data_IF_500341841000
#
_entry.id   IF_500341841000
#
_cell.length_a   1.000
_cell.length_b   1.000
_cell.length_c   1.000
_cell.angle_alpha   90.00
_cell.angle_beta   90.00
_cell.angle_gamma   90.00
#
_symmetry.space_group_name_H-M   'P 1'
#
loop_
_entity.id
_entity.type
_entity.pdbx_description
1 polymer ?
#
# COMPACT_ATOMS: atom_id res chain seq x y z
N UNK A 1 4.10 22.12 25.49
CA UNK A 1 5.47 22.45 25.64
C UNK A 1 5.42 21.94 26.65
N UNK A 2 5.48 22.48 28.15
CA UNK A 2 5.97 21.53 29.37
C UNK A 2 5.99 20.05 29.06
N UNK A 3 5.51 19.43 28.60
CA UNK A 3 5.73 17.54 28.73
C UNK A 3 6.96 17.37 27.48
N UNK A 4 7.32 17.97 26.27
CA UNK A 4 8.13 18.33 25.65
C UNK A 4 9.36 18.40 26.16
N UNK A 5 9.47 19.65 27.05
CA UNK A 5 10.47 20.42 28.20
C UNK A 5 10.99 19.46 29.14
N UNK A 6 10.23 18.57 29.70
CA UNK A 6 10.90 17.85 30.77
C UNK A 6 11.17 16.48 29.96
N UNK A 7 11.21 15.77 28.79
CA UNK A 7 11.67 14.76 27.82
C UNK A 7 13.34 15.61 27.57
N UNK A 8 13.29 16.51 27.35
CA UNK A 8 14.28 17.21 26.62
C UNK A 8 15.36 16.75 27.66
N UNK A 9 15.02 17.68 28.84
CA UNK A 9 15.68 17.93 30.19
C UNK A 9 15.95 16.57 30.88
N UNK A 10 15.59 15.18 30.51
CA UNK A 10 15.51 13.95 31.18
C UNK A 10 16.65 13.57 29.90
N UNK A 11 16.85 13.63 29.05
CA UNK A 11 17.60 13.23 27.97
C UNK A 11 19.04 13.94 28.36
N UNK A 12 18.88 15.28 27.97
CA UNK A 12 20.15 16.39 28.46
C UNK A 12 20.67 15.97 30.32
N UNK A 13 20.01 15.16 30.94
CA UNK A 13 20.57 15.09 32.02
C UNK A 13 21.16 13.60 32.39
N UNK A 14 20.61 12.95 31.27
CA UNK A 14 21.82 11.34 31.48
C UNK A 14 22.79 11.94 30.80
N UNK A 15 22.75 12.13 29.66
CA UNK A 15 24.06 12.89 28.73
C UNK A 15 25.17 13.57 29.90
N UNK A 16 24.85 14.36 30.65
CA UNK A 16 25.58 15.72 31.27
C UNK A 16 26.10 14.50 32.38
N UNK A 17 25.37 13.56 33.19
CA UNK A 17 25.85 12.48 34.38
C UNK A 17 26.90 11.74 33.85
N UNK A 18 26.94 11.38 32.20
CA UNK A 18 27.85 10.39 31.71
C UNK A 18 29.24 11.13 31.34
N UNK A 19 29.27 12.22 31.23
CA UNK A 19 30.62 13.05 30.90
C UNK A 19 31.29 14.27 32.26
N UNK A 20 30.53 13.56 33.31
CA UNK A 20 31.23 14.00 34.75
C UNK A 20 30.69 16.25 34.88
N UNK A 21 30.11 16.57 33.69
CA UNK A 21 30.23 17.87 33.35
C UNK A 21 28.51 17.90 34.62
N UNK A 22 29.18 18.27 35.72
CA UNK A 22 28.06 18.80 36.83
C UNK A 22 26.64 19.50 35.85
N UNK A 23 25.87 19.57 37.17
CA UNK A 23 23.93 19.56 36.79
C UNK A 23 24.13 21.20 36.50
N UNK A 24 24.76 22.52 35.87
CA UNK A 24 24.89 22.89 35.47
C UNK A 24 25.25 23.84 34.11
N UNK A 25 24.96 22.77 33.10
CA UNK A 25 25.23 22.59 31.41
C UNK A 25 24.11 22.14 30.97
N UNK A 26 22.90 21.95 31.66
CA UNK A 26 21.49 21.10 30.98
C UNK A 26 20.60 22.33 31.15
N UNK A 27 20.19 22.91 30.12
CA UNK A 27 18.78 23.68 30.28
C UNK A 27 17.62 23.47 28.87
N UNK A 28 16.62 24.01 29.47
CA UNK A 28 15.66 24.04 28.42
C UNK A 28 16.14 24.62 27.00
N UNK A 29 15.51 23.96 25.75
CA UNK A 29 15.90 24.65 24.63
C UNK A 29 15.27 26.46 24.54
N UNK A 30 14.12 26.80 25.00
CA UNK A 30 14.04 27.73 24.95
C UNK A 30 15.20 29.26 26.17
N UNK A 31 15.54 28.63 27.14
CA UNK A 31 16.39 29.49 27.98
C UNK A 31 17.75 29.18 27.02
N UNK A 32 18.04 28.32 26.25
CA UNK A 32 19.59 27.93 26.02
C UNK A 32 19.05 28.84 24.63
N UNK A 33 18.44 28.79 23.47
CA UNK A 33 17.99 30.41 23.03
C UNK A 33 17.98 31.63 23.46
N UNK A 34 17.31 32.24 24.36
CA UNK A 34 17.59 33.50 25.10
C UNK A 34 19.00 33.36 25.49
N UNK A 35 19.57 32.79 26.22
CA UNK A 35 20.87 33.28 26.94
C UNK A 35 22.51 32.60 25.89
N UNK A 36 21.67 32.73 24.30
CA UNK A 36 22.66 31.83 23.40
C UNK A 36 23.45 30.83 23.79
N UNK A 37 23.25 29.96 24.44
CA UNK A 37 23.84 28.51 24.86
C UNK A 37 23.36 27.80 23.45
N UNK A 38 22.63 27.95 22.60
CA UNK A 38 21.99 26.64 22.03
C UNK A 38 23.29 25.83 21.29
N UNK A 39 24.69 26.64 20.75
CA UNK A 39 25.84 26.09 19.87
C UNK A 39 26.55 24.95 20.96
N UNK A 40 26.40 25.43 22.41
CA UNK A 40 27.32 24.97 23.04
C UNK A 40 26.49 23.46 23.72
N UNK A 41 25.41 23.90 23.33
CA UNK A 41 24.22 22.32 23.61
C UNK A 41 24.35 21.63 22.51
N UNK A 42 24.20 21.96 21.57
CA UNK A 42 24.49 21.23 20.41
C UNK A 42 25.82 20.46 20.18
N UNK A 43 26.51 21.27 20.05
CA UNK A 43 27.97 20.48 20.46
C UNK A 43 28.36 19.36 21.46
N UNK A 44 27.31 19.80 22.97
CA UNK A 44 27.07 18.51 23.68
C UNK A 44 26.70 17.48 22.85
N UNK A 45 25.26 17.61 22.04
CA UNK A 45 24.84 16.48 22.04
C UNK A 45 25.70 15.83 20.97
N UNK A 46 26.15 16.49 19.61
CA UNK A 46 27.20 15.80 18.88
C UNK A 46 28.30 14.97 19.72
N UNK A 47 28.67 15.09 20.25
CA UNK A 47 29.94 14.60 21.22
C UNK A 47 29.22 13.33 22.24
N UNK A 48 27.98 13.47 22.60
CA UNK A 48 27.37 12.45 23.08
C UNK A 48 26.38 11.70 22.38
N UNK A 49 26.30 11.47 20.79
CA UNK A 49 25.90 10.82 20.15
C UNK A 49 25.18 9.14 20.09
N UNK A 50 26.13 8.55 20.86
CA UNK A 50 26.16 6.58 21.24
C UNK A 50 24.90 6.90 22.60
N UNK A 51 25.34 8.21 23.56
CA UNK A 51 23.99 8.03 24.47
C UNK A 51 22.80 8.22 24.28
N UNK A 52 22.48 8.60 23.19
CA UNK A 52 20.98 8.12 22.79
C UNK A 52 20.20 7.36 22.51
N UNK A 53 19.15 6.94 22.63
CA UNK A 53 18.57 5.90 22.68
C UNK A 53 18.25 5.20 21.36
N UNK A 54 18.27 5.95 20.24
CA UNK A 54 18.40 5.85 18.55
C UNK A 54 18.57 7.11 17.97
N UNK A 55 19.21 6.94 16.65
CA UNK A 55 19.53 8.47 15.89
C UNK A 55 18.23 8.99 15.89
N UNK A 56 16.84 8.25 15.97
CA UNK A 56 15.79 9.67 15.72
C UNK A 56 15.67 10.68 17.20
N UNK A 57 16.41 10.28 17.90
CA UNK A 57 15.69 10.60 19.16
C UNK A 57 17.04 11.32 19.73
N UNK A 58 18.50 11.17 19.24
CA UNK A 58 19.66 12.05 18.96
C UNK A 58 19.08 13.01 18.18
N UNK A 59 18.88 13.36 16.90
CA UNK A 59 17.89 14.18 16.10
C UNK A 59 17.18 15.02 16.70
N UNK A 60 15.70 14.38 17.16
CA UNK A 60 14.84 14.78 17.88
C UNK A 60 15.43 15.93 18.16
N UNK A 61 16.12 15.16 19.76
CA UNK A 61 16.86 16.12 20.92
C UNK A 61 17.35 17.16 20.76
N UNK A 62 18.87 16.95 19.18
CA UNK A 62 19.49 18.34 18.86
C UNK A 62 18.53 19.51 18.09
N UNK A 63 17.40 18.86 17.46
CA UNK A 63 16.39 19.80 16.73
C UNK A 63 15.96 21.20 17.12
N UNK A 64 15.32 20.79 18.26
CA UNK A 64 14.84 21.55 19.37
C UNK A 64 15.70 22.75 19.99
N UNK A 65 17.10 22.17 20.16
CA UNK A 65 17.88 23.11 20.41
C UNK A 65 18.28 24.19 19.14
N UNK A 66 18.13 23.25 17.66
CA UNK A 66 18.90 23.96 16.33
C UNK A 66 17.99 25.48 16.36
N UNK A 67 18.45 26.34 14.91
CA UNK A 67 17.92 27.27 14.46
C UNK A 67 15.84 27.05 14.50
N UNK A 68 15.71 25.35 14.15
CA UNK A 68 14.47 24.89 13.46
C UNK A 68 13.58 24.56 14.56
N UNK A 69 14.41 24.68 15.65
CA UNK A 69 13.53 24.04 17.53
C UNK A 69 12.41 24.64 17.23
N UNK A 70 12.16 26.17 17.01
CA UNK A 70 10.79 26.48 17.24
C UNK A 70 9.53 25.69 16.14
N UNK A 71 9.86 25.60 15.28
CA UNK A 71 9.05 24.79 14.46
C UNK A 71 9.31 23.29 14.26
N UNK A 72 10.03 22.62 15.19
CA UNK A 72 9.81 21.54 15.84
C UNK A 72 8.67 21.47 17.08
N UNK A 73 8.68 22.43 17.65
CA UNK A 73 7.78 23.13 18.95
C UNK A 73 6.35 22.59 17.98
N UNK A 74 6.29 23.51 17.19
CA UNK A 74 4.84 23.91 16.23
C UNK A 74 4.81 22.73 16.37
N UNK A 75 4.95 21.86 15.32
CA UNK A 75 5.01 20.78 14.57
C UNK A 75 3.93 19.34 15.94
N UNK A 76 4.76 19.82 17.11
CA UNK A 76 4.78 18.44 18.29
C UNK A 76 3.38 19.01 19.32
N UNK A 77 3.21 20.49 18.78
CA UNK A 77 2.20 20.93 19.53
C UNK A 77 1.19 20.68 18.93
N UNK A 78 0.86 19.83 17.25
CA UNK A 78 -0.21 19.90 16.43
C UNK A 78 0.05 21.27 15.69
N UNK A 79 -0.07 22.35 15.45
CA UNK A 79 0.48 23.77 14.86
C UNK A 79 1.46 23.69 13.63
N UNK A 80 0.92 22.48 12.75
CA UNK A 80 1.44 22.75 11.50
C UNK A 80 1.69 23.31 10.34
N UNK A 81 0.84 24.34 10.35
CA UNK A 81 0.80 25.57 9.30
C UNK A 81 1.94 26.30 10.21
N UNK A 82 1.97 26.54 11.81
CA UNK A 82 3.07 27.72 12.42
C UNK A 82 4.42 26.77 11.94
N UNK A 83 4.52 25.22 12.12
CA UNK A 83 5.82 25.15 11.85
C UNK A 83 6.32 24.96 10.68
N UNK A 84 5.62 24.77 9.40
CA UNK A 84 6.25 25.07 7.82
C UNK A 84 6.33 26.72 8.06
N UNK A 85 5.66 27.46 8.27
CA UNK A 85 5.95 29.14 8.27
C UNK A 85 7.43 29.21 9.01
N UNK A 86 8.39 28.74 10.27
CA UNK A 86 9.34 28.65 10.51
C UNK A 86 10.32 28.39 10.08
N UNK A 87 10.02 27.00 9.28
CA UNK A 87 11.02 26.83 8.69
C UNK A 87 11.38 26.66 7.40
N UNK A 88 10.28 27.49 6.73
CA UNK A 88 10.68 28.01 5.48
C UNK A 88 11.50 29.76 5.47
N UNK A 89 11.46 30.31 6.50
CA UNK A 89 12.34 31.38 7.05
C UNK A 89 13.77 31.03 6.98
N UNK A 90 13.81 29.59 6.65
CA UNK A 90 15.34 28.83 7.18
C UNK A 90 15.90 28.95 5.63
N UNK A 91 17.16 30.17 5.62
CA UNK A 91 17.94 29.47 3.91
C UNK A 91 18.13 28.44 3.88
N UNK A 92 17.82 27.30 2.96
CA UNK A 92 18.36 26.11 2.96
C UNK A 92 19.86 26.14 2.33
N UNK A 93 20.28 26.80 1.67
CA UNK A 93 21.68 26.82 1.17
C UNK A 93 22.46 27.09 1.93
N UNK A 94 22.29 27.68 3.22
CA UNK A 94 23.10 27.64 4.62
C UNK A 94 23.07 27.13 5.94
N UNK A 95 22.29 25.63 5.26
CA UNK A 95 22.26 24.68 6.33
C UNK A 95 22.97 23.65 6.66
N UNK A 96 24.21 24.24 7.40
CA UNK A 96 25.41 23.28 7.91
C UNK A 96 25.10 22.35 8.89
N UNK A 97 23.99 22.20 9.86
CA UNK A 97 24.02 21.77 10.69
C UNK A 97 22.89 20.65 10.93
N UNK A 98 22.91 19.04 11.18
CA UNK A 98 22.16 17.83 10.70
C UNK A 98 21.10 17.82 11.41
N UNK A 99 20.96 18.55 12.68
CA UNK A 99 19.21 18.40 13.28
C UNK A 99 18.65 19.85 12.66
N UNK A 100 19.00 20.99 12.20
CA UNK A 100 18.42 22.04 11.62
C UNK A 100 17.72 21.51 10.25
N UNK A 101 18.92 20.48 9.47
CA UNK A 101 17.70 19.78 8.51
C UNK A 101 16.86 18.44 8.70
N UNK A 102 17.14 17.81 9.52
CA UNK A 102 16.26 16.56 10.21
C UNK A 102 14.87 17.94 10.35
N UNK A 103 14.52 18.67 11.13
CA UNK A 103 13.60 19.69 11.39
C UNK A 103 12.79 19.76 10.44
N UNK A 104 13.80 20.45 9.56
CA UNK A 104 13.18 20.88 8.28
C UNK A 104 12.25 20.03 7.60
N UNK A 105 13.06 18.93 7.12
CA UNK A 105 12.65 17.14 6.62
C UNK A 105 11.29 16.94 7.31
N UNK A 106 11.45 17.04 8.30
CA UNK A 106 10.31 16.14 9.29
C UNK A 106 9.34 17.17 9.17
N UNK A 107 9.10 18.50 9.17
CA UNK A 107 7.89 19.48 9.29
C UNK A 107 7.64 19.65 7.81
N UNK A 108 8.25 19.48 6.43
CA UNK A 108 7.79 19.55 5.21
C UNK A 108 7.08 18.10 4.98
N UNK A 109 7.55 17.15 5.44
CA UNK A 109 7.08 15.74 5.60
C UNK A 109 5.90 15.59 5.78
N UNK A 110 5.58 15.89 7.42
CA UNK A 110 4.25 15.92 7.74
C UNK A 110 3.78 17.34 7.68
N UNK A 111 3.90 18.12 6.64
CA UNK A 111 2.99 19.23 6.57
C UNK A 111 2.37 18.48 5.05
N UNK A 112 3.64 17.93 3.98
CA UNK A 112 3.31 17.20 3.29
C UNK A 112 2.20 16.62 3.62
N UNK A 113 1.70 15.53 4.29
CA UNK A 113 1.03 14.63 4.83
C UNK A 113 -0.18 14.99 5.04
N UNK A 114 -0.75 16.39 5.58
CA UNK A 114 -1.89 16.89 5.37
C UNK A 114 -2.28 17.57 4.52
N UNK A 115 -1.12 18.19 3.90
CA UNK A 115 -1.57 18.86 2.30
C UNK A 115 -2.17 17.49 1.73
N UNK A 116 -1.76 16.46 1.46
CA UNK A 116 -2.32 15.21 1.06
C UNK A 116 -3.35 14.83 1.71
N UNK A 117 -3.97 14.64 2.49
CA UNK A 117 -5.33 14.54 3.34
C UNK A 117 -6.46 15.50 3.18
N UNK A 118 -5.81 16.67 2.67
CA UNK A 118 -6.93 17.65 1.84
C UNK A 118 -6.75 17.65 0.67
N UNK A 119 -6.33 17.02 -0.12
CA UNK A 119 -6.47 17.18 -1.69
C UNK A 119 -6.09 18.01 -1.88
N UNK A 120 -4.45 18.70 -1.48
CA UNK A 120 -4.22 20.11 -2.36
C UNK A 120 -3.43 19.35 -3.32
N UNK A 121 -3.71 19.98 -4.64
CA UNK A 121 -2.85 19.92 -6.18
C UNK A 121 -1.32 19.83 -5.66
N UNK A 122 -0.63 20.53 -5.08
CA UNK A 122 0.87 20.51 -4.89
C UNK A 122 1.48 19.89 -3.84
N UNK A 123 0.92 18.95 -3.08
CA UNK A 123 1.32 18.36 -2.07
C UNK A 123 2.67 17.78 -2.55
N UNK A 124 2.72 17.29 -3.50
CA UNK A 124 3.95 16.40 -4.09
C UNK A 124 5.59 17.46 -3.33
N UNK A 125 5.49 18.50 -3.87
CA UNK A 125 6.48 19.20 -3.58
C UNK A 125 7.00 19.12 -1.75
N UNK A 126 6.33 19.02 -1.00
CA UNK A 126 6.65 18.91 0.40
C UNK A 126 7.63 17.63 0.75
N UNK A 127 7.73 16.60 -0.27
CA UNK A 127 8.22 15.13 0.05
C UNK A 127 9.32 15.54 -0.52
N UNK A 128 10.23 16.35 -1.36
CA UNK A 128 10.95 16.88 -2.34
C UNK A 128 12.56 16.12 -1.28
N UNK A 129 12.29 16.43 0.00
CA UNK A 129 13.49 16.14 0.96
C UNK A 129 13.33 14.41 1.50
N UNK A 130 12.19 13.80 1.21
CA UNK A 130 11.47 12.83 2.22
C UNK A 130 12.75 11.56 2.26
N UNK A 131 13.10 11.46 1.17
CA UNK A 131 14.04 10.40 1.05
C UNK A 131 15.60 10.79 2.12
N UNK A 132 16.08 11.66 2.36
CA UNK A 132 17.16 11.92 3.58
C UNK A 132 16.64 12.26 4.80
N UNK A 133 15.04 11.98 4.98
CA UNK A 133 14.50 11.95 6.21
C UNK A 133 14.54 10.68 6.53
N UNK A 134 14.27 9.60 5.58
CA UNK A 134 14.07 8.24 5.60
C UNK A 134 15.44 7.68 6.07
N UNK A 135 16.33 7.69 5.16
CA UNK A 135 17.68 7.79 5.57
C UNK A 135 18.46 7.85 7.10
N UNK A 136 18.09 9.38 7.54
CA UNK A 136 18.28 9.70 9.16
C UNK A 136 17.98 9.20 10.07
N UNK A 137 16.22 8.81 9.41
CA UNK A 137 15.46 8.66 10.49
C UNK A 137 14.42 7.09 9.97
N UNK A 138 14.84 6.00 9.90
CA UNK A 138 14.20 4.88 9.15
C UNK A 138 13.01 4.60 9.77
N UNK A 139 12.94 4.93 11.41
CA UNK A 139 11.58 4.54 11.87
C UNK A 139 10.10 5.41 11.38
N UNK A 140 10.39 6.48 10.66
CA UNK A 140 9.73 7.47 10.32
C UNK A 140 9.18 6.82 9.11
N UNK A 141 10.13 6.31 8.37
CA UNK A 141 9.72 5.70 6.92
C UNK A 141 8.74 4.28 7.59
N UNK A 142 9.19 3.45 8.55
CA UNK A 142 8.64 2.66 8.70
C UNK A 142 7.02 2.70 9.37
N UNK A 143 7.11 3.77 10.08
CA UNK A 143 5.64 4.52 10.78
C UNK A 143 4.82 4.62 9.02
N UNK A 144 5.41 5.17 8.84
CA UNK A 144 4.30 5.77 7.41
C UNK A 144 3.94 4.37 6.77
N UNK A 145 4.68 3.88 6.32
CA UNK A 145 4.40 2.96 5.44
C UNK A 145 3.22 1.59 6.39
N UNK A 146 3.77 1.22 7.26
CA UNK A 146 2.71 0.66 7.81
C UNK A 146 1.45 1.60 8.06
N UNK A 147 1.43 2.62 8.44
CA UNK A 147 -0.08 2.85 8.33
C UNK A 147 -0.82 3.11 7.36
N UNK A 148 -0.11 3.06 6.26
CA UNK A 148 -0.68 2.69 4.57
C UNK A 148 -0.98 1.70 4.67
N UNK A 149 -0.14 0.72 4.86
CA UNK A 149 -0.48 -0.83 4.75
C UNK A 149 -2.00 -0.99 5.71
N UNK A 150 -2.54 -0.31 6.60
CA UNK A 150 -3.76 0.36 7.45
C UNK A 150 -5.07 0.93 6.89
N UNK A 151 -4.38 2.08 5.49
CA UNK A 151 -5.36 2.53 5.29
C UNK A 151 -6.56 2.32 5.09
N UNK A 152 -7.66 2.62 5.31
CA UNK A 152 -9.10 2.73 4.26
C UNK A 152 -8.85 3.16 2.77
N UNK A 153 -9.85 2.50 2.22
CA UNK A 153 -10.25 2.79 0.28
C UNK A 153 -10.16 4.28 0.46
N UNK A 154 -10.67 5.12 0.85
CA UNK A 154 -11.18 6.80 0.26
C UNK A 154 -9.51 7.65 0.27
N UNK A 155 -8.99 6.97 1.18
CA UNK A 155 -7.10 7.77 1.41
C UNK A 155 -6.20 7.09 0.32
N UNK A 156 -6.88 5.66 0.02
CA UNK A 156 -5.46 4.93 -0.81
C UNK A 156 -4.98 5.50 -2.10
N UNK A 157 -5.86 5.56 -3.01
CA UNK A 157 -5.79 6.49 -4.61
C UNK A 157 -4.78 8.32 -4.11
N UNK A 158 -4.66 9.07 -3.13
CA UNK A 158 -3.62 9.75 -3.21
C UNK A 158 -2.55 8.98 -2.38
N UNK A 159 -2.88 8.52 -1.80
CA UNK A 159 -0.93 7.94 -1.32
C UNK A 159 -0.41 6.99 -2.38
N UNK A 160 -1.52 5.82 -3.26
CA UNK A 160 -0.49 5.40 -4.47
C UNK A 160 0.37 6.29 -5.12
N UNK A 161 -0.22 7.83 -5.86
CA UNK A 161 1.17 7.98 -6.65
C UNK A 161 1.90 9.06 -5.23
N UNK A 162 1.80 9.36 -4.06
CA UNK A 162 3.27 10.09 -3.64
C UNK A 162 3.98 8.78 -3.35
N UNK A 163 3.60 7.05 -3.01
CA UNK A 163 4.52 6.12 -2.78
C UNK A 163 5.00 5.88 -4.13
N UNK A 164 4.73 6.06 -5.37
CA UNK A 164 5.57 5.59 -7.13
C UNK A 164 6.32 6.71 -6.72
N UNK A 165 6.11 8.22 -6.73
CA UNK A 165 7.05 9.60 -6.64
C UNK A 165 7.89 8.88 -5.46
N UNK A 166 7.91 8.28 -4.17
CA UNK A 166 9.25 8.02 -3.38
C UNK A 166 9.73 6.97 -3.74
N UNK A 167 9.26 5.90 -4.00
CA UNK A 167 9.77 4.82 -4.73
C UNK A 167 10.62 5.00 -5.96
N UNK A 168 10.37 6.08 -6.93
CA UNK A 168 11.32 6.53 -7.87
C UNK A 168 12.55 7.28 -7.46
N UNK A 169 12.03 7.72 -6.06
CA UNK A 169 13.44 8.54 -5.16
C UNK A 169 14.19 7.75 -4.69
N UNK A 170 13.56 6.97 -4.02
CA UNK A 170 14.64 5.89 -3.03
C UNK A 170 13.80 4.59 -2.81
N UNK A 171 14.12 3.78 -4.16
CA UNK A 171 13.48 2.41 -3.79
C UNK A 171 14.16 1.82 -2.15
N UNK A 172 13.02 1.39 -1.65
CA UNK A 172 13.34 0.53 -0.04
C UNK A 172 12.77 -0.51 0.04
N UNK A 173 12.49 -1.29 0.23
CA UNK A 173 11.49 -2.71 0.87
C UNK A 173 9.92 -2.54 1.28
N UNK A 174 10.13 -1.24 2.50
CA UNK A 174 9.43 -0.24 2.81
C UNK A 174 8.30 0.13 2.09
N UNK A 175 8.99 0.69 1.13
CA UNK A 175 8.16 1.55 0.52
C UNK A 175 7.98 1.04 -1.03
N UNK A 176 8.57 -0.06 -1.76
CA UNK A 176 8.25 -0.94 -2.49
C UNK A 176 7.16 -1.88 -2.12
N UNK A 177 6.99 -2.41 -0.87
CA UNK A 177 5.66 -3.06 -0.57
C UNK A 177 4.49 -2.56 -0.18
N UNK A 178 4.64 -0.82 0.08
CA UNK A 178 3.64 -0.07 0.69
C UNK A 178 2.70 0.42 -0.89
N UNK A 179 3.80 0.67 -1.39
CA UNK A 179 3.77 0.86 -3.41
C UNK A 179 3.01 0.18 -4.23
N UNK A 180 3.08 -1.74 -3.86
CA UNK A 180 2.65 -2.58 -4.77
C UNK A 180 1.46 -2.98 -3.74
N UNK A 181 1.27 -2.57 -2.16
CA UNK A 181 -0.18 -3.03 -2.05
C UNK A 181 -1.04 -1.57 -2.63
N UNK A 182 -0.77 -0.20 -2.43
CA UNK A 182 -1.62 0.88 -2.84
C UNK A 182 -1.95 0.87 -4.02
N UNK A 183 -0.88 0.16 -5.19
CA UNK A 183 -1.92 0.17 -6.52
C UNK A 183 -2.35 -0.83 -6.78
N UNK A 184 -2.10 -1.92 -6.09
CA UNK A 184 -3.30 -3.14 -6.42
C UNK A 184 -4.46 -2.79 -5.55
N UNK A 185 -4.33 -2.18 -4.41
CA UNK A 185 -5.82 -1.86 -3.84
C UNK A 185 -6.87 -0.74 -4.55
N UNK A 186 -5.59 0.55 -4.69
CA UNK A 186 -6.63 1.63 -6.03
C UNK A 186 -6.63 0.74 -7.36
N UNK A 187 -6.42 -0.09 -7.61
CA UNK A 187 -6.85 -0.86 -8.94
C UNK A 187 -8.15 -1.55 -8.28
N UNK A 188 -8.36 -2.15 -7.40
CA UNK A 188 -9.73 -2.74 -7.15
C UNK A 188 -10.71 -1.87 -6.88
N UNK A 189 -10.50 -0.77 -6.12
CA UNK A 189 -11.15 0.07 -6.23
C UNK A 189 -11.69 0.91 -7.58
N UNK A 190 -10.76 1.49 -8.47
CA UNK A 190 -10.95 1.37 -9.23
C UNK A 190 -11.95 0.83 -10.68
N UNK A 191 -12.09 -0.52 -10.25
CA UNK A 191 -12.20 -1.72 -11.26
C UNK A 191 -13.88 -2.09 -10.32
N UNK A 192 -13.99 -1.99 -9.08
CA UNK A 192 -15.41 -2.37 -8.25
C UNK A 192 -16.42 -0.94 -8.65
N UNK A 193 -15.80 0.15 -8.94
CA UNK A 193 -16.31 1.66 -9.63
C UNK A 193 -16.54 1.51 -11.09
N UNK A 194 -16.49 0.53 -11.72
CA UNK A 194 -16.02 0.17 -13.02
C UNK A 194 -15.94 1.28 -14.47
N UNK A 195 -14.67 1.84 -13.03
CA UNK A 195 -13.39 2.37 -14.46
C UNK A 195 -11.98 1.73 -14.63
N UNK A 196 -12.40 0.52 -14.29
CA UNK A 196 -11.14 -0.02 -15.10
C UNK A 196 -11.61 -1.33 -15.37
N UNK A 197 -10.94 -1.81 -16.92
CA UNK A 197 -11.48 -3.04 -17.26
C UNK A 197 -10.19 -4.21 -16.62
N UNK A 198 -10.75 -5.39 -16.87
CA UNK A 198 -9.31 -6.66 -16.02
C UNK A 198 -8.48 -6.72 -17.00
N UNK A 199 -8.45 -6.07 -18.27
CA UNK A 199 -6.87 -6.05 -18.62
C UNK A 199 -6.35 -5.46 -18.02
N UNK A 200 -6.91 -3.70 -17.61
CA UNK A 200 -6.31 -2.91 -17.11
C UNK A 200 -5.80 -3.69 -15.42
N UNK A 201 -6.96 -4.02 -14.73
CA UNK A 201 -6.85 -4.41 -13.67
C UNK A 201 -5.35 -5.48 -13.70
N UNK A 202 -5.12 -6.70 -14.50
CA UNK A 202 -4.20 -7.49 -14.35
C UNK A 202 -3.31 -6.83 -14.57
N UNK A 203 -3.02 -5.79 -15.55
CA UNK A 203 -1.58 -5.01 -16.24
C UNK A 203 -1.11 -4.27 -14.95
N UNK A 204 -1.90 -4.02 -14.14
CA UNK A 204 -1.43 -3.09 -12.81
C UNK A 204 -0.95 -3.58 -11.81
N UNK A 205 -1.56 -4.96 -11.49
CA UNK A 205 -0.62 -6.43 -10.40
C UNK A 205 0.33 -6.83 -11.05
N UNK A 206 0.34 -7.03 -11.99
CA UNK A 206 1.62 -7.69 -12.66
C UNK A 206 2.89 -6.70 -12.19
N UNK A 207 2.29 -5.22 -12.50
CA UNK A 207 3.38 -3.87 -11.87
C UNK A 207 3.46 -3.73 -10.87
N UNK A 208 2.58 -4.08 -9.66
CA UNK A 208 3.18 -4.29 -8.70
C UNK A 208 3.53 -5.22 -8.11
N UNK A 209 3.54 -6.34 -8.49
CA UNK A 209 4.54 -7.34 -8.25
C UNK A 209 5.70 -7.42 -8.92
N UNK A 210 6.65 -6.47 -10.29
CA UNK A 210 7.66 -5.73 -10.10
C UNK A 210 8.57 -5.44 -9.39
N UNK A 211 7.06 -3.99 -8.46
CA UNK A 211 7.59 -3.49 -7.63
C UNK A 211 8.37 -4.12 -5.88
N UNK A 212 7.42 -5.18 -5.78
CA UNK A 212 7.37 -5.79 -4.78
C UNK A 212 7.37 -7.34 -5.37
N UNK A 213 7.57 -8.41 -5.57
CA UNK A 213 7.03 -9.62 -5.16
C UNK A 213 6.58 -10.47 -4.75
N UNK A 214 7.15 -10.44 -3.34
CA UNK A 214 6.77 -11.43 -2.18
C UNK A 214 5.59 -10.43 -1.87
N UNK A 215 4.40 -10.02 -2.09
CA UNK A 215 3.80 -9.65 -1.26
C UNK A 215 2.48 -10.01 -1.68
N UNK A 216 2.27 -11.21 -0.44
CA UNK A 216 0.87 -11.90 -0.62
C UNK A 216 -0.53 -11.20 -1.04
N UNK A 217 -0.70 -10.19 -1.08
CA UNK A 217 -1.34 -9.52 -0.42
C UNK A 217 -1.86 -9.04 -2.04
N UNK A 218 -1.19 -9.18 -3.07
CA UNK A 218 -0.97 -8.61 -4.47
C UNK A 218 -0.86 -10.16 -5.32
N UNK A 219 -0.37 -11.22 -4.75
CA UNK A 219 -0.02 -12.70 -5.16
C UNK A 219 -1.72 -13.02 -5.54
N UNK A 220 -1.96 -13.04 -4.06
CA UNK A 220 -3.55 -13.47 -3.66
C UNK A 220 -4.82 -12.78 -5.10
N UNK A 221 -4.38 -11.47 -5.28
CA UNK A 221 -4.91 -10.33 -6.13
C UNK A 221 -5.08 -11.10 -7.74
N UNK A 222 -3.89 -11.79 -7.98
CA UNK A 222 -3.37 -11.72 -9.40
C UNK A 222 -4.36 -13.02 -9.43
N UNK A 223 -3.96 -14.32 -8.71
CA UNK A 223 -4.73 -15.29 -9.04
C UNK A 223 -6.19 -15.20 -9.14
N UNK A 224 -6.84 -14.38 -8.11
CA UNK A 224 -8.00 -14.10 -8.34
C UNK A 224 -8.44 -13.31 -9.61
N UNK A 225 -7.75 -12.36 -9.84
CA UNK A 225 -8.00 -12.05 -11.17
C UNK A 225 -7.85 -12.59 -12.06
N UNK A 226 -6.88 -13.76 -12.22
CA UNK A 226 -6.54 -14.43 -13.11
C UNK A 226 -7.77 -15.75 -13.54
N UNK A 227 -8.22 -15.98 -12.56
CA UNK A 227 -9.43 -16.63 -12.41
C UNK A 227 -10.17 -16.44 -12.86
N UNK A 228 -11.13 -14.97 -12.33
CA UNK A 228 -11.92 -14.20 -12.95
C UNK A 228 -12.21 -13.84 -14.39
N UNK A 229 -10.75 -13.96 -15.03
CA UNK A 229 -10.39 -13.33 -16.46
C UNK A 229 -10.59 -15.06 -17.36
N UNK A 230 -9.94 -15.80 -16.80
CA UNK A 230 -10.86 -17.27 -17.24
C UNK A 230 -12.39 -17.97 -17.52
N UNK A 231 -12.64 -17.83 -16.34
CA UNK A 231 -14.26 -17.90 -16.17
C UNK A 231 -14.91 -16.70 -17.12
N UNK A 232 -14.47 -15.58 -17.13
CA UNK A 232 -15.36 -14.89 -18.45
C UNK A 232 -14.79 -15.26 -19.54
N UNK A 233 -13.95 -15.80 -20.39
CA UNK A 233 -13.75 -16.20 -21.05
C UNK A 233 -14.72 -17.77 -21.48
N UNK A 234 -14.38 -18.61 -20.10
CA UNK A 234 -15.25 -19.97 -20.60
C UNK A 234 -16.70 -19.33 -20.68
N UNK A 235 -17.26 -18.86 -20.08
CA UNK A 235 -18.69 -18.33 -19.95
C UNK A 235 -19.03 -17.89 -21.29
N UNK A 236 -18.21 -17.05 -21.81
CA UNK A 236 -18.55 -16.10 -23.11
C UNK A 236 -18.13 -17.17 -24.55
N UNK A 237 -17.85 -18.41 -23.98
CA UNK A 237 -17.56 -19.13 -25.44
C UNK A 237 -19.10 -20.68 -25.02
N UNK A 238 -19.38 -20.72 -23.56
CA UNK A 238 -20.67 -21.45 -23.67
C UNK A 238 -21.96 -20.77 -24.12
N UNK A 239 -22.01 -18.95 -23.53
CA UNK A 239 -22.72 -18.16 -24.01
C UNK A 239 -23.14 -18.20 -25.80
N UNK A 240 -21.85 -18.28 -26.39
CA UNK A 240 -21.92 -18.81 -27.91
C UNK A 240 -22.46 -20.43 -27.98
N UNK A 241 -22.46 -21.16 -27.66
CA UNK A 241 -22.70 -22.42 -27.54
C UNK A 241 -21.45 -23.21 -28.06
N UNK A 242 -20.22 -22.80 -27.79
CA UNK A 242 -18.62 -23.44 -28.45
C UNK A 242 -18.21 -24.13 -27.18
N UNK A 243 -19.45 -24.77 -26.72
CA UNK A 243 -19.16 -26.00 -25.37
C UNK A 243 -18.04 -26.87 -25.77
N UNK A 244 -17.48 -27.43 -26.35
CA UNK A 244 -15.89 -28.09 -26.56
C UNK A 244 -14.74 -26.93 -26.63
N UNK A 245 -15.15 -25.71 -27.18
CA UNK A 245 -13.84 -24.72 -26.96
C UNK A 245 -14.00 -24.04 -25.26
N UNK A 246 -15.18 -24.38 -24.53
CA UNK A 246 -15.10 -23.98 -22.90
C UNK A 246 -14.26 -25.11 -22.54
N UNK A 247 -14.91 -26.34 -22.65
CA UNK A 247 -14.04 -27.89 -22.28
C UNK A 247 -12.83 -27.60 -22.49
N UNK A 248 -12.32 -27.04 -23.13
CA UNK A 248 -10.48 -26.94 -23.38
C UNK A 248 -10.27 -26.09 -22.94
N UNK A 249 -10.63 -24.97 -22.59
CA UNK A 249 -10.02 -23.95 -21.98
C UNK A 249 -10.23 -24.52 -20.00
N UNK A 250 -11.70 -24.80 -19.81
CA UNK A 250 -11.65 -25.26 -18.37
C UNK A 250 -10.34 -26.35 -18.35
N UNK A 251 -10.25 -26.94 -18.75
CA UNK A 251 -9.01 -28.74 -18.77
C UNK A 251 -7.99 -28.14 -18.77
N UNK A 252 -7.75 -26.68 -19.93
CA UNK A 252 -5.97 -26.79 -19.66
C UNK A 252 -6.15 -25.31 -18.72
N UNK A 253 -7.30 -25.06 -17.22
CA UNK A 253 -6.47 -24.55 -16.30
C UNK A 253 -6.03 -24.85 -15.23
N UNK A 254 -4.93 -23.79 -14.83
CA UNK A 254 -4.00 -24.59 -13.91
C UNK A 254 -4.98 -24.38 -12.32
N UNK A 255 -6.07 -23.77 -12.16
CA UNK A 255 -7.00 -23.24 -11.27
C UNK A 255 -7.97 -24.01 -11.02
N UNK A 256 -8.41 -24.87 -10.20
CA UNK A 256 -9.57 -25.62 -9.89
C UNK A 256 -10.94 -24.98 -9.63
N UNK A 257 -10.56 -24.05 -9.80
CA UNK A 257 -12.13 -23.05 -9.45
C UNK A 257 -12.88 -22.71 -10.72
N UNK A 258 -11.64 -22.82 -11.53
CA UNK A 258 -11.96 -22.70 -13.32
C UNK A 258 -12.58 -23.67 -13.61
N UNK A 259 -12.40 -24.83 -13.33
CA UNK A 259 -12.98 -26.20 -13.69
C UNK A 259 -14.53 -26.28 -13.41
N UNK A 260 -14.48 -26.03 -11.79
CA UNK A 260 -15.33 -25.71 -10.95
C UNK A 260 -16.78 -25.01 -11.43
N UNK A 261 -16.39 -23.65 -12.08
CA UNK A 261 -16.98 -23.19 -12.56
C UNK A 261 -17.48 -23.32 -14.29
N UNK A 262 -16.95 -24.11 -14.67
CA UNK A 262 -17.54 -24.59 -15.90
C UNK A 262 -18.43 -25.71 -15.34
N UNK A 263 -18.50 -26.51 -14.92
CA UNK A 263 -19.38 -27.32 -14.13
C UNK A 263 -20.91 -26.23 -13.93
N UNK A 264 -20.65 -25.94 -12.96
CA UNK A 264 -21.82 -24.36 -12.58
C UNK A 264 -22.45 -24.19 -13.57
N UNK A 265 -21.86 -23.65 -14.81
CA UNK A 265 -22.87 -23.10 -15.80
C UNK A 265 -23.01 -24.08 -16.67
N UNK A 266 -22.66 -25.69 -16.99
CA UNK A 266 -23.16 -26.94 -17.32
C UNK A 266 -24.64 -26.71 -16.95
N UNK A 267 -24.58 -27.38 -15.19
CA UNK A 267 -25.96 -27.45 -14.69
C UNK A 267 -26.77 -26.54 -14.88
N UNK A 268 -26.27 -25.08 -15.03
CA UNK A 268 -27.50 -24.02 -15.69
C UNK A 268 -27.88 -24.12 -17.13
N UNK A 269 -26.85 -25.10 -18.32
CA UNK A 269 -27.07 -25.36 -19.51
C UNK A 269 -28.21 -26.24 -19.42
N UNK A 270 -28.03 -27.26 -18.79
CA UNK A 270 -28.90 -28.42 -18.14
C UNK A 270 -30.41 -27.94 -17.87
N UNK A 271 -30.05 -27.68 -16.94
CA UNK A 271 -31.61 -27.08 -16.62
C UNK A 271 -32.25 -26.48 -17.62
N UNK A 272 -31.38 -25.35 -18.48
CA UNK A 272 -32.13 -24.80 -19.26
C UNK A 272 -32.38 -25.60 -20.21
N UNK A 273 -32.04 -26.54 -20.84
CA UNK A 273 -32.77 -27.21 -21.94
C UNK A 273 -33.66 -28.33 -21.39
N UNK A 274 -33.69 -29.10 -19.89
CA UNK A 274 -34.42 -29.99 -19.45
C UNK A 274 -35.67 -29.24 -19.81
N UNK A 275 -35.97 -27.89 -19.34
CA UNK A 275 -36.83 -27.04 -18.90
C UNK A 275 -37.21 -26.14 -19.90
N UNK A 276 -36.60 -26.10 -21.20
CA UNK A 276 -37.22 -26.04 -22.58
C UNK A 276 -38.25 -25.98 -23.14
N UNK A 277 -39.15 -25.04 -23.68
CA UNK A 277 -40.09 -25.52 -24.84
C UNK A 277 -39.78 -26.80 -25.87
N UNK A 278 -38.00 -27.13 -25.82
CA UNK A 278 -38.17 -27.73 -27.11
C UNK A 278 -38.42 -28.73 -27.24
N UNK A 279 -38.68 -29.49 -28.81
CA UNK A 279 -38.84 -30.69 -28.97
C UNK A 279 -37.63 -31.81 -28.22
N UNK A 280 -37.93 -33.06 -28.25
CA UNK A 280 -37.50 -34.09 -27.97
C UNK A 280 -35.64 -34.22 -28.87
N UNK A 281 -35.56 -33.71 -30.38
CA UNK A 281 -34.53 -34.54 -31.06
C UNK A 281 -33.79 -33.13 -30.87
N UNK A 282 -34.51 -31.72 -31.21
CA UNK A 282 -33.30 -30.79 -30.40
C UNK A 282 -32.90 -30.78 -29.08
N UNK A 283 -33.67 -31.34 -28.02
CA UNK A 283 -33.42 -31.35 -26.72
C UNK A 283 -32.11 -32.11 -26.40
N UNK A 284 -32.32 -33.14 -27.10
CA UNK A 284 -31.28 -34.59 -27.39
C UNK A 284 -29.72 -34.02 -28.23
N UNK A 285 -29.93 -33.47 -28.99
CA UNK A 285 -28.84 -32.49 -29.62
C UNK A 285 -27.66 -31.65 -29.09
N UNK A 286 -28.98 -30.74 -28.41
CA UNK A 286 -28.10 -29.97 -27.29
C UNK A 286 -27.54 -30.46 -25.79
N UNK A 287 -28.29 -31.64 -25.21
CA UNK A 287 -27.49 -32.02 -24.17
C UNK A 287 -26.56 -33.13 -24.38
N UNK A 288 -26.39 -33.53 -25.64
CA UNK A 288 -25.44 -34.45 -26.08
C UNK A 288 -24.25 -34.30 -26.50
N UNK A 289 -24.26 -32.57 -26.78
CA UNK A 289 -22.96 -31.42 -27.05
C UNK A 289 -22.35 -31.34 -26.07
N UNK A 290 -23.32 -31.06 -24.84
CA UNK A 290 -23.18 -30.93 -23.43
C UNK A 290 -22.49 -32.02 -22.73
N UNK A 291 -23.30 -33.22 -23.19
CA UNK A 291 -22.42 -34.59 -22.52
C UNK A 291 -21.08 -34.76 -22.58
N UNK A 292 -20.77 -34.57 -23.92
CA UNK A 292 -19.52 -34.45 -24.56
C UNK A 292 -18.23 -33.58 -23.78
N UNK A 293 -18.76 -32.32 -24.10
CA UNK A 293 -18.10 -31.51 -23.38
C UNK A 293 -17.64 -31.55 -22.06
N UNK A 294 -18.59 -31.97 -20.94
CA UNK A 294 -18.52 -32.17 -19.44
C UNK A 294 -17.73 -33.32 -19.63
N UNK A 295 -17.90 -34.42 -20.24
CA UNK A 295 -16.68 -35.66 -20.34
C UNK A 295 -15.56 -35.41 -20.79
N UNK A 296 -15.09 -34.40 -21.36
CA UNK A 296 -14.10 -34.25 -22.09
C UNK A 296 -13.10 -32.76 -20.78
N UNK A 297 -13.79 -32.83 -19.72
CA UNK A 297 -13.11 -32.04 -19.04
C UNK A 297 -13.08 -32.87 -17.43
N UNK A 298 -14.26 -33.05 -16.71
CA UNK A 298 -13.99 -34.26 -16.11
C UNK A 298 -15.02 -35.80 -16.60
N UNK A 299 -14.51 -36.96 -16.73
CA UNK A 299 -15.70 -37.76 -17.09
C UNK A 299 -16.36 -38.27 -15.98
N UNK A 300 -15.80 -38.13 -14.49
CA UNK A 300 -16.61 -38.36 -13.70
C UNK A 300 -17.30 -37.65 -12.36
N UNK A 301 -17.65 -36.53 -13.26
CA UNK A 301 -18.51 -35.24 -12.78
C UNK A 301 -19.68 -35.82 -12.17
N UNK A 302 -20.22 -35.47 -11.27
CA UNK A 302 -21.70 -36.05 -10.95
C UNK A 302 -23.11 -35.40 -11.93
N UNK A 303 -22.52 -34.57 -12.71
CA UNK A 303 -23.29 -33.73 -13.59
C UNK A 303 -23.71 -34.52 -15.11
N UNK A 304 -22.55 -35.83 -15.05
CA UNK A 304 -22.67 -36.69 -16.33
C UNK A 304 -24.19 -37.43 -16.56
N UNK A 305 -24.02 -38.33 -15.03
CA UNK A 305 -24.96 -39.23 -15.03
C UNK A 305 -26.31 -38.51 -14.93
N UNK A 306 -26.68 -36.83 -14.88
CA UNK A 306 -28.24 -36.03 -14.55
C UNK A 306 -28.14 -36.46 -16.31
N UNK A 307 -27.26 -36.00 -16.95
CA UNK A 307 -27.01 -35.82 -18.17
C UNK A 307 -27.98 -36.90 -19.01
N UNK A 308 -27.04 -37.67 -18.92
CA UNK A 308 -27.74 -39.74 -19.06
C UNK A 308 -28.95 -39.87 -18.97
N UNK A 309 -29.33 -39.93 -17.39
CA UNK A 309 -30.33 -40.15 -17.18
C UNK A 309 -31.15 -39.49 -17.99
N UNK A 310 -31.08 -38.32 -18.33
CA UNK A 310 -32.05 -36.79 -19.37
C UNK A 310 -32.69 -37.77 -20.67
N UNK A 311 -31.05 -38.23 -20.82
CA UNK A 311 -30.83 -38.64 -22.29
C UNK A 311 -31.86 -39.69 -23.10
N UNK A 312 -31.72 -40.39 -21.18
CA UNK A 312 -32.30 -41.98 -21.61
C UNK A 312 -33.65 -41.61 -21.46
N UNK A 313 -34.68 -40.72 -20.48
CA UNK A 313 -36.12 -40.27 -20.57
C UNK A 313 -36.10 -39.45 -21.78
N UNK A 314 -35.83 -39.37 -22.63
CA UNK A 314 -36.26 -38.79 -23.87
C UNK A 314 -36.01 -39.81 -25.10
N UNK A 315 -35.82 -40.91 -24.61
CA UNK A 315 -36.03 -42.25 -25.46
C UNK A 315 -34.53 -42.23 -26.75
N UNK A 316 -34.88 -43.00 -27.73
CA UNK A 316 -33.80 -43.22 -28.77
C UNK A 316 -34.42 -42.67 -29.89
#
# INVERSE_FOLDING_TARGET
YLAIEKKILKAMSAVSRKHNQGSHQTCTPRYASIFGLSNTILDLIKHSKNEFKDPEHYLETGGYYSRAGEGLYALKTGDIKKALSVVETIETSSIEDEFTHYVVRLVQFEFGQTALKNNEKSYLQYFALTSRLFESAPTIEKRFTDRILQCSDKQLLSYEKLLIFLYKKRPSDLIAEACSFAMTQSAIIKYNQKKMSNKQMKTVVEKALKIYPDNDFVLLTQERTAIFLENEIIFKAMDKHKLMKAARLARQSIYPEVCDSFFEFGEQIFEQISTSGLDAINQKIYLHDLLKACMDVDPYHPVIDSINEELQFLGD
#
